data_IF_006467473538
#
_entry.id   IF_006467473538
#
_cell.length_a   1.000
_cell.length_b   1.000
_cell.length_c   1.000
_cell.angle_alpha   90.00
_cell.angle_beta   90.00
_cell.angle_gamma   90.00
#
_symmetry.space_group_name_H-M   'P 1'
#
loop_
_entity.id
_entity.type
_entity.pdbx_description
1 polymer ?
#
# COMPACT_ATOMS: atom_id res chain seq x y z
N UNK A 1 9.85 27.56 -7.07
CA UNK A 1 11.08 27.14 -8.24
C UNK A 1 11.45 25.64 -7.66
N UNK A 2 11.03 24.70 -8.88
CA UNK A 2 11.93 23.16 -9.20
C UNK A 2 13.29 23.77 -8.94
N UNK A 3 13.42 22.43 -8.12
CA UNK A 3 15.23 22.31 -7.61
C UNK A 3 15.79 21.93 -9.06
N UNK A 4 16.35 22.34 -9.99
CA UNK A 4 17.00 22.03 -11.16
C UNK A 4 17.11 20.33 -10.93
N UNK A 5 16.89 19.64 -12.11
CA UNK A 5 17.21 18.02 -12.20
C UNK A 5 18.49 17.51 -11.73
N UNK A 6 18.74 16.33 -10.95
CA UNK A 6 20.00 16.14 -10.40
C UNK A 6 20.97 15.55 -12.17
N UNK A 7 22.10 15.93 -11.82
CA UNK A 7 23.14 15.02 -13.12
C UNK A 7 23.51 14.15 -13.11
N UNK A 8 23.76 13.23 -13.99
CA UNK A 8 23.90 11.99 -13.79
C UNK A 8 24.58 11.23 -13.40
N UNK A 9 25.70 11.46 -12.63
CA UNK A 9 26.65 11.07 -11.27
C UNK A 9 25.63 11.46 -9.84
N UNK A 10 24.46 12.43 -10.09
CA UNK A 10 24.19 12.00 -8.58
C UNK A 10 22.58 11.80 -8.73
N UNK A 11 22.39 11.23 -10.08
CA UNK A 11 21.01 10.33 -10.54
C UNK A 11 21.56 9.11 -10.36
N UNK A 12 22.85 8.39 -10.76
CA UNK A 12 23.46 7.05 -10.58
C UNK A 12 23.58 6.74 -9.14
N UNK A 13 23.98 7.71 -8.11
CA UNK A 13 23.98 7.60 -6.89
C UNK A 13 22.72 6.92 -5.87
N UNK A 14 21.87 8.01 -6.39
CA UNK A 14 20.10 8.02 -5.56
C UNK A 14 20.00 6.63 -6.45
N UNK A 15 20.06 6.09 -7.40
CA UNK A 15 19.38 4.90 -8.02
C UNK A 15 20.35 3.75 -7.13
N UNK A 16 21.78 3.61 -7.04
CA UNK A 16 22.23 2.85 -6.49
C UNK A 16 21.94 2.28 -5.04
N UNK A 17 21.35 3.54 -4.26
CA UNK A 17 20.52 3.62 -2.80
C UNK A 17 19.68 2.93 -3.11
N UNK A 18 18.98 3.58 -4.03
CA UNK A 18 17.48 2.53 -4.13
C UNK A 18 17.75 1.28 -4.48
N UNK A 19 18.53 0.87 -5.47
CA UNK A 19 18.63 -0.87 -5.36
C UNK A 19 19.11 -1.34 -4.38
N UNK A 20 19.93 -0.61 -3.42
CA UNK A 20 20.62 -1.53 -2.62
C UNK A 20 19.04 -1.66 -0.95
N UNK A 21 18.07 -0.72 -1.15
CA UNK A 21 16.68 -0.54 -0.04
C UNK A 21 15.97 -1.40 -0.62
N UNK A 22 16.09 -1.58 -1.90
CA UNK A 22 14.97 -2.72 -3.03
C UNK A 22 15.48 -4.10 -2.43
N UNK A 23 16.74 -4.00 -2.75
CA UNK A 23 17.71 -5.58 -2.40
C UNK A 23 17.61 -6.13 -1.13
N UNK A 24 17.77 -5.14 -0.01
CA UNK A 24 17.54 -5.16 1.27
C UNK A 24 16.15 -5.70 1.51
N UNK A 25 15.39 -5.26 0.77
CA UNK A 25 13.81 -5.13 1.28
C UNK A 25 13.57 -7.09 0.60
N UNK A 26 13.86 -7.42 -0.50
CA UNK A 26 13.54 -8.51 -1.19
C UNK A 26 14.16 -9.67 -0.33
N UNK A 27 15.62 -9.73 0.12
CA UNK A 27 16.43 -10.30 0.86
C UNK A 27 15.14 -10.64 2.14
N UNK A 28 14.81 -9.26 2.53
CA UNK A 28 13.47 -9.78 4.42
C UNK A 28 12.42 -10.65 3.17
N UNK A 29 11.91 -10.28 2.42
CA UNK A 29 10.66 -10.42 2.23
C UNK A 29 11.03 -12.52 1.96
N UNK A 30 12.28 -12.68 1.28
CA UNK A 30 12.61 -13.77 1.24
C UNK A 30 13.16 -15.10 2.20
N UNK A 31 13.45 -13.89 3.75
CA UNK A 31 13.47 -14.68 4.96
C UNK A 31 12.63 -14.57 5.99
N UNK A 32 11.37 -13.90 5.26
CA UNK A 32 9.99 -13.72 6.28
C UNK A 32 8.89 -14.86 5.24
N UNK A 33 9.19 -15.57 4.19
CA UNK A 33 8.54 -16.82 3.41
C UNK A 33 7.61 -16.07 2.24
N UNK A 34 7.67 -14.57 2.84
CA UNK A 34 6.48 -13.70 1.66
C UNK A 34 6.80 -13.96 0.24
N UNK A 35 5.75 -14.41 -0.36
CA UNK A 35 6.14 -14.22 -1.95
C UNK A 35 5.26 -13.02 -2.77
N UNK A 36 4.07 -12.47 -2.32
CA UNK A 36 3.61 -11.44 -3.37
C UNK A 36 4.33 -10.22 -2.80
N UNK A 37 5.55 -10.02 -3.46
CA UNK A 37 5.80 -8.50 -3.12
C UNK A 37 5.62 -7.65 -4.15
N UNK A 38 4.39 -7.61 -5.01
CA UNK A 38 3.74 -6.57 -5.62
C UNK A 38 3.11 -5.32 -4.47
N UNK A 39 2.09 -6.03 -3.72
CA UNK A 39 1.26 -5.63 -3.14
C UNK A 39 2.09 -4.81 -2.00
N UNK A 40 2.69 -5.25 -1.76
CA UNK A 40 3.55 -4.73 -0.63
C UNK A 40 4.56 -3.43 -0.97
N UNK A 41 5.01 -3.44 -2.48
CA UNK A 41 5.74 -2.47 -3.03
C UNK A 41 4.37 -1.38 -3.66
N UNK A 42 3.52 -1.16 -3.99
CA UNK A 42 2.03 -0.69 -3.97
C UNK A 42 1.97 -0.16 -3.00
N UNK A 43 1.94 -0.49 -1.99
CA UNK A 43 1.84 0.31 -0.44
C UNK A 43 2.63 1.67 -0.32
N UNK A 44 4.16 0.98 -0.49
CA UNK A 44 5.41 1.86 -0.30
C UNK A 44 5.40 3.21 -1.62
N UNK A 45 4.61 2.70 -3.06
CA UNK A 45 4.43 3.62 -3.83
C UNK A 45 3.35 4.14 -3.33
N UNK A 46 2.11 4.44 -3.03
CA UNK A 46 0.92 4.87 -2.55
C UNK A 46 1.71 5.87 -1.39
N UNK A 47 2.16 5.55 -0.14
CA UNK A 47 2.56 6.16 0.72
C UNK A 47 3.50 7.49 0.48
N UNK A 48 4.53 6.67 -0.27
CA UNK A 48 6.11 7.49 -0.59
C UNK A 48 5.76 8.60 -1.59
N UNK A 49 5.11 8.01 -2.75
CA UNK A 49 4.85 9.05 -3.91
C UNK A 49 3.84 10.00 -4.18
N UNK A 50 2.75 9.28 -3.16
CA UNK A 50 1.38 10.21 -3.29
C UNK A 50 0.81 10.42 -2.48
N UNK A 51 1.30 10.24 -1.07
CA UNK A 51 1.19 11.13 0.00
C UNK A 51 2.28 11.34 0.57
N UNK A 52 3.62 11.71 0.05
CA UNK A 52 4.73 11.98 0.38
C UNK A 52 5.34 11.25 1.60
N UNK A 53 4.72 10.37 1.64
CA UNK A 53 5.45 9.74 3.28
C UNK A 53 5.14 10.64 4.54
N UNK A 54 4.05 11.84 4.73
CA UNK A 54 3.21 12.28 5.53
C UNK A 54 3.03 11.29 6.93
N UNK A 55 2.97 11.86 7.70
CA UNK A 55 2.88 10.97 9.15
C UNK A 55 1.51 11.10 9.42
N UNK A 56 0.85 12.16 9.22
CA UNK A 56 -0.78 12.00 9.22
C UNK A 56 -1.08 11.59 8.17
N UNK A 57 -0.84 11.24 7.14
CA UNK A 57 -1.37 10.57 6.36
C UNK A 57 -0.91 8.60 6.12
N UNK A 58 -0.42 8.81 6.91
CA UNK A 58 0.20 7.15 7.29
C UNK A 58 -0.84 6.48 7.66
N UNK A 59 -1.65 6.34 9.01
CA UNK A 59 -2.79 5.56 9.43
C UNK A 59 -4.03 5.51 8.94
N UNK A 60 -4.60 6.39 7.64
CA UNK A 60 -5.49 6.36 6.48
C UNK A 60 -5.07 5.59 5.30
N UNK A 61 -3.47 5.45 5.16
CA UNK A 61 -2.86 5.04 3.68
C UNK A 61 -3.00 2.96 4.48
N UNK A 62 -2.96 3.08 6.06
CA UNK A 62 -2.27 1.57 5.94
C UNK A 62 -4.06 1.03 6.43
N UNK A 63 -4.76 2.14 6.49
CA UNK A 63 -6.35 1.09 7.14
C UNK A 63 -7.02 1.12 5.54
N UNK A 64 -7.10 2.25 4.85
CA UNK A 64 -7.93 2.06 3.80
C UNK A 64 -7.17 1.01 2.63
N UNK A 65 -5.13 0.70 2.69
CA UNK A 65 -4.88 -0.55 2.20
C UNK A 65 -5.53 -1.54 2.52
N UNK A 66 -5.84 -1.75 4.03
CA UNK A 66 -6.13 -2.81 4.39
C UNK A 66 -7.46 -3.22 4.29
N UNK A 67 -8.04 -2.61 4.39
CA UNK A 67 -9.68 -2.43 4.19
C UNK A 67 -10.28 -2.62 2.57
N UNK A 68 -9.79 -1.77 1.34
CA UNK A 68 -10.10 -2.08 0.48
C UNK A 68 -9.28 -3.33 -0.26
N UNK A 69 -8.09 -3.98 0.30
CA UNK A 69 -8.04 -4.87 -0.17
C UNK A 69 -9.02 -5.94 0.29
N UNK A 70 -9.36 -6.25 1.61
CA UNK A 70 -10.17 -7.00 2.26
C UNK A 70 -11.35 -6.81 1.51
N UNK A 71 -12.08 -5.83 0.89
CA UNK A 71 -13.11 -5.75 0.21
C UNK A 71 -13.33 -6.19 -1.17
N UNK A 72 -11.89 -6.41 -1.58
CA UNK A 72 -11.85 -7.08 -3.14
C UNK A 72 -12.41 -8.79 -3.04
N UNK A 73 -11.49 -9.33 -1.85
CA UNK A 73 -11.81 -11.08 -1.35
C UNK A 73 -13.25 -11.18 -1.52
N UNK A 74 -14.19 -10.49 -1.09
CA UNK A 74 -15.92 -10.43 -1.48
C UNK A 74 -16.49 -10.51 -2.64
N UNK A 75 -15.25 -10.07 -3.90
CA UNK A 75 -15.87 -10.65 -5.42
C UNK A 75 -15.64 -12.13 -5.03
N UNK A 76 -14.89 -13.12 -4.23
CA UNK A 76 -14.91 -14.35 -4.64
C UNK A 76 -16.35 -14.86 -3.59
N UNK A 77 -16.17 -14.28 -2.43
CA UNK A 77 -16.72 -14.93 -0.82
C UNK A 77 -18.49 -14.69 -1.67
N UNK A 78 -18.97 -13.89 -2.40
CA UNK A 78 -19.95 -13.25 -2.43
C UNK A 78 -20.75 -14.32 -3.14
N UNK A 79 -19.88 -14.25 -4.83
CA UNK A 79 -20.78 -15.59 -5.63
C UNK A 79 -20.42 -16.63 -5.02
N UNK A 80 -19.74 -17.34 -4.31
CA UNK A 80 -19.60 -18.46 -3.80
C UNK A 80 -21.01 -18.91 -2.68
N UNK A 81 -21.06 -17.64 -2.42
CA UNK A 81 -22.59 -17.51 -1.16
C UNK A 81 -23.52 -17.52 -1.66
N UNK A 82 -23.85 -16.51 -2.92
CA UNK A 82 -25.38 -16.61 -3.25
C UNK A 82 -25.81 -16.57 -4.72
N UNK A 83 -24.54 -17.53 -5.03
CA UNK A 83 -25.24 -18.05 -6.77
C UNK A 83 -23.86 -16.63 -7.60
N UNK A 84 -23.97 -17.08 -8.50
CA UNK A 84 -22.55 -15.96 -9.73
C UNK A 84 -23.28 -14.59 -9.39
N UNK A 85 -24.59 -14.51 -10.34
CA UNK A 85 -25.15 -13.10 -10.53
C UNK A 85 -25.79 -12.67 -9.24
N UNK A 86 -26.50 -13.28 -8.46
CA UNK A 86 -26.70 -12.61 -6.99
C UNK A 86 -25.34 -11.64 -6.01
N UNK A 87 -24.59 -13.32 -5.91
CA UNK A 87 -23.48 -12.65 -5.23
C UNK A 87 -22.43 -10.91 -6.21
N UNK A 88 -22.36 -11.37 -7.54
CA UNK A 88 -22.08 -10.01 -8.30
C UNK A 88 -22.60 -8.71 -7.82
N UNK A 89 -24.12 -9.00 -8.12
CA UNK A 89 -25.14 -7.88 -8.00
C UNK A 89 -24.69 -7.27 -6.07
N UNK A 90 -24.91 -8.75 -5.16
CA UNK A 90 -24.02 -7.85 -3.74
C UNK A 90 -22.93 -7.23 -3.91
N UNK A 91 -21.86 -7.59 -4.31
CA UNK A 91 -20.70 -6.94 -4.62
C UNK A 91 -21.36 -5.22 -5.00
N UNK A 92 -21.75 -5.82 -6.30
CA UNK A 92 -21.63 -3.97 -6.82
C UNK A 92 -22.24 -3.34 -5.63
N UNK A 93 -23.64 -3.43 -5.09
CA UNK A 93 -24.22 -3.03 -3.95
C UNK A 93 -23.50 -2.26 -2.83
N UNK A 94 -22.28 -3.39 -2.93
CA UNK A 94 -21.25 -2.72 -1.50
C UNK A 94 -20.46 -1.75 -2.23
N UNK A 95 -19.61 -2.04 -3.11
CA UNK A 95 -18.86 -0.89 -4.05
C UNK A 95 -20.16 0.98 -4.41
N UNK A 96 -20.85 0.58 -4.62
CA UNK A 96 -22.01 1.41 -3.96
C UNK A 96 -22.30 2.17 -3.28
N UNK A 97 -22.20 1.17 -1.72
CA UNK A 97 -22.62 1.77 -0.47
C UNK A 97 -20.57 2.34 -0.21
N UNK A 98 -19.87 1.99 -0.25
CA UNK A 98 -18.64 2.52 0.01
C UNK A 98 -18.37 3.99 -1.01
N UNK A 99 -18.63 3.87 -2.14
CA UNK A 99 -18.54 5.15 -2.99
C UNK A 99 -19.62 6.06 -2.23
N UNK A 100 -20.94 5.92 -1.79
CA UNK A 100 -21.81 6.53 -1.53
C UNK A 100 -20.76 7.06 0.09
N UNK A 101 -20.75 6.41 0.71
CA UNK A 101 -19.90 6.88 2.10
C UNK A 101 -18.61 7.75 1.99
N UNK A 102 -18.11 7.57 0.68
CA UNK A 102 -16.22 8.27 0.57
C UNK A 102 -17.37 9.83 0.25
N UNK A 103 -18.56 9.78 -1.09
CA UNK A 103 -19.08 10.88 -1.48
C UNK A 103 -19.60 11.99 -0.19
N UNK A 104 -19.83 11.41 0.83
CA UNK A 104 -20.78 11.72 2.02
C UNK A 104 -19.50 12.63 2.94
N UNK A 105 -18.27 12.07 2.82
CA UNK A 105 -17.28 12.44 3.73
C UNK A 105 -17.24 11.87 4.81
N UNK A 106 -18.21 10.43 4.79
CA UNK A 106 -17.89 9.14 6.19
C UNK A 106 -16.81 8.24 5.90
N UNK A 107 -16.46 7.78 7.15
CA UNK A 107 -15.56 6.96 7.42
C UNK A 107 -14.25 7.23 6.50
N UNK A 108 -13.70 8.84 6.59
CA UNK A 108 -12.66 8.87 5.86
C UNK A 108 -11.13 8.23 5.91
N UNK A 109 -11.33 7.58 7.48
CA UNK A 109 -9.81 6.70 7.58
C UNK A 109 -10.03 5.57 7.14
N UNK A 110 -10.94 5.06 7.23
CA UNK A 110 -11.22 3.45 5.86
C UNK A 110 -11.31 3.71 4.65
N UNK A 111 -12.32 4.69 4.48
CA UNK A 111 -12.47 4.79 2.60
C UNK A 111 -11.97 6.11 2.22
N UNK A 112 -10.42 6.01 1.60
CA UNK A 112 -10.08 6.89 0.93
C UNK A 112 -9.69 6.79 -0.42
N UNK A 113 -8.67 7.15 -0.89
CA UNK A 113 -7.52 6.92 -1.81
C UNK A 113 -7.29 5.14 -2.38
N UNK A 114 -6.51 4.95 -0.79
CA UNK A 114 -5.63 3.98 -0.74
C UNK A 114 -6.95 2.30 -0.79
N UNK A 115 -8.23 2.84 -0.19
CA UNK A 115 -9.50 1.45 -0.36
C UNK A 115 -9.30 1.61 -1.33
N UNK A 116 -9.57 2.47 -2.66
CA UNK A 116 -10.00 1.96 -4.10
C UNK A 116 -8.83 1.65 -4.98
N UNK A 117 -7.51 1.90 -4.63
CA UNK A 117 -6.72 1.40 -5.01
C UNK A 117 -6.51 0.11 -5.13
N UNK A 118 -6.53 -0.36 -3.87
CA UNK A 118 -6.63 -1.69 -3.20
C UNK A 118 -7.14 -2.43 -3.20
N UNK A 119 -8.83 -2.02 -3.79
CA UNK A 119 -9.92 -2.44 -3.94
C UNK A 119 -9.39 -2.63 -5.41
N UNK A 120 -9.47 -1.84 -6.15
CA UNK A 120 -9.12 -2.45 -7.55
C UNK A 120 -7.36 -3.39 -7.97
N UNK A 121 -7.10 -3.45 -7.20
CA UNK A 121 -5.15 -4.08 -7.11
C UNK A 121 -5.94 -5.63 -6.97
N UNK A 122 -6.60 -5.89 -5.63
CA UNK A 122 -7.44 -7.17 -6.06
C UNK A 122 -8.50 -7.80 -6.61
N UNK A 123 -9.03 -7.05 -7.10
CA UNK A 123 -10.18 -7.31 -8.17
C UNK A 123 -9.56 -7.84 -9.76
N UNK A 124 -7.97 -7.06 -10.14
CA UNK A 124 -7.48 -7.57 -11.48
C UNK A 124 -7.66 -9.30 -11.36
N UNK A 125 -8.00 -9.75 -12.60
CA UNK A 125 -8.50 -11.43 -12.75
C UNK A 125 -7.19 -12.02 -12.49
N UNK A 126 -6.09 -11.88 -12.33
CA UNK A 126 -4.78 -12.15 -12.59
C UNK A 126 -4.38 -12.17 -11.08
N UNK A 127 -4.69 -11.77 -10.10
CA UNK A 127 -4.66 -11.53 -8.66
C UNK A 127 -5.92 -12.06 -8.15
N UNK A 128 -6.91 -11.91 -8.44
CA UNK A 128 -8.40 -13.40 -8.00
C UNK A 128 -7.77 -14.41 -8.59
N UNK A 129 -7.57 -15.11 -9.76
CA UNK A 129 -7.42 -16.08 -9.78
C UNK A 129 -6.53 -17.16 -9.13
N UNK A 130 -5.62 -16.43 -8.51
CA UNK A 130 -4.59 -17.04 -7.71
C UNK A 130 -5.24 -17.09 -6.63
N UNK A 131 -6.22 -17.17 -5.76
CA UNK A 131 -7.24 -17.17 -4.73
C UNK A 131 -6.49 -17.04 -3.84
N UNK A 132 -5.31 -16.82 -3.42
CA UNK A 132 -4.67 -16.94 -2.11
C UNK A 132 -4.53 -15.03 -1.64
N UNK A 133 -5.77 -15.19 -0.86
CA UNK A 133 -6.24 -13.91 -0.78
C UNK A 133 -5.46 -13.40 1.31
N UNK A 134 -5.12 -14.38 1.94
CA UNK A 134 -4.93 -14.41 3.07
C UNK A 134 -3.29 -14.57 2.99
N UNK A 135 -2.15 -15.12 2.19
CA UNK A 135 -1.14 -14.78 2.03
C UNK A 135 -1.01 -13.26 1.33
N UNK A 136 -1.52 -13.39 0.44
CA UNK A 136 -1.75 -11.18 0.20
C UNK A 136 -1.60 -10.43 0.77
N UNK A 137 -2.78 -10.72 1.67
CA UNK A 137 -3.14 -9.84 3.24
C UNK A 137 -1.96 -10.17 4.09
N UNK A 138 -1.79 -10.50 4.34
CA UNK A 138 -0.42 -11.23 5.49
C UNK A 138 1.42 -10.35 4.82
N UNK A 139 1.05 -10.48 3.53
CA UNK A 139 2.15 -9.57 2.46
C UNK A 139 2.28 -8.37 3.12
N UNK A 140 1.07 -7.99 2.60
CA UNK A 140 0.29 -6.76 2.20
C UNK A 140 0.74 -5.96 4.32
N UNK A 141 0.69 -6.34 4.88
CA UNK A 141 0.66 -6.18 6.68
C UNK A 141 2.18 -6.63 6.87
N UNK A 142 2.86 -6.91 6.33
CA UNK A 142 4.24 -7.28 6.22
C UNK A 142 5.19 -6.24 6.25
N UNK A 143 4.40 -5.72 4.47
CA UNK A 143 4.90 -4.47 3.71
C UNK A 143 4.68 -3.40 4.42
N UNK A 144 3.58 -3.09 4.72
CA UNK A 144 3.28 -2.11 5.42
C UNK A 144 4.29 -1.73 6.85
N UNK A 145 4.57 -2.39 7.36
CA UNK A 145 5.28 -2.69 8.50
C UNK A 145 6.70 -2.15 8.00
N UNK A 146 7.42 -3.01 7.02
CA UNK A 146 8.58 -2.71 6.86
C UNK A 146 8.97 -1.33 6.43
N UNK A 147 7.94 -1.09 5.95
CA UNK A 147 8.04 0.51 4.84
C UNK A 147 7.96 1.43 5.97
N UNK A 148 6.86 1.24 6.79
CA UNK A 148 7.00 2.37 7.66
C UNK A 148 7.93 2.54 8.61
N UNK A 149 8.45 1.36 8.79
CA UNK A 149 9.57 1.14 9.96
C UNK A 149 10.80 1.96 9.29
N UNK A 150 11.19 1.44 8.25
CA UNK A 150 12.06 1.91 7.01
C UNK A 150 12.33 3.95 7.05
N UNK A 151 10.77 4.40 6.68
CA UNK A 151 10.32 5.84 6.78
C UNK A 151 10.65 6.49 7.98
N UNK A 152 10.19 5.99 8.87
CA UNK A 152 10.08 6.89 10.17
C UNK A 152 11.53 6.49 10.78
N UNK A 153 11.80 5.09 10.67
CA UNK A 153 13.21 5.52 11.35
C UNK A 153 14.49 6.39 10.50
N UNK A 154 14.11 6.31 8.51
CA UNK A 154 15.41 7.20 8.45
C UNK A 154 15.11 8.73 8.81
N UNK A 155 13.84 9.01 9.12
CA UNK A 155 13.06 10.51 9.46
C UNK A 155 13.81 10.71 10.60
N UNK A 156 14.14 9.83 11.33
CA UNK A 156 14.25 10.01 12.99
C UNK A 156 15.61 10.06 13.52
N UNK A 157 16.38 9.14 12.43
CA UNK A 157 18.18 9.63 12.35
C UNK A 157 18.42 11.07 11.74
N UNK A 158 17.73 10.98 10.57
CA UNK A 158 18.15 12.24 10.44
C UNK A 158 17.64 14.09 10.94
N UNK A 159 16.45 13.78 12.18
CA UNK A 159 16.42 14.65 12.93
C UNK A 159 17.25 14.76 13.67
N UNK A 160 17.87 13.61 14.20
CA UNK A 160 18.87 13.53 15.48
C UNK A 160 20.07 13.78 14.97
N UNK A 161 20.91 13.65 13.83
CA UNK A 161 22.06 14.12 13.17
C UNK A 161 21.72 15.87 12.79
N UNK A 162 20.58 16.16 12.08
CA UNK A 162 20.27 18.02 12.12
C UNK A 162 21.10 17.97 13.93
N UNK A 163 20.27 17.96 15.05
CA UNK A 163 20.07 18.02 16.23
C UNK A 163 21.50 18.02 16.61
N UNK A 164 21.88 17.33 16.24
CA UNK A 164 23.84 17.22 16.81
C UNK A 164 24.57 18.01 15.83
N UNK A 165 24.25 18.74 14.54
CA UNK A 165 25.21 19.25 13.62
C UNK A 165 25.04 20.66 14.35
N UNK A 166 23.78 21.58 14.74
CA UNK A 166 23.41 22.33 15.15
C UNK A 166 23.81 22.84 16.77
N UNK A 167 24.33 21.88 17.44
CA UNK A 167 25.00 21.70 18.48
C UNK A 167 26.31 22.18 18.93
#
# INVERSE_FOLDING_TARGET
MQAPPPTLGRALLINCGIVLVVGAYLGFLYLVGVKDSWITFFFLWYFASIRGAEPDAWLPAVLGALAGYAFSSLLLVLPAAFGAAAGLGAFIALVFVVVLMQVMGRLALLINPATFLFMMLGTIPMVLGKNDFAAQFSALAVGIAFWSALIFGARSLFARNAARAGA
#
